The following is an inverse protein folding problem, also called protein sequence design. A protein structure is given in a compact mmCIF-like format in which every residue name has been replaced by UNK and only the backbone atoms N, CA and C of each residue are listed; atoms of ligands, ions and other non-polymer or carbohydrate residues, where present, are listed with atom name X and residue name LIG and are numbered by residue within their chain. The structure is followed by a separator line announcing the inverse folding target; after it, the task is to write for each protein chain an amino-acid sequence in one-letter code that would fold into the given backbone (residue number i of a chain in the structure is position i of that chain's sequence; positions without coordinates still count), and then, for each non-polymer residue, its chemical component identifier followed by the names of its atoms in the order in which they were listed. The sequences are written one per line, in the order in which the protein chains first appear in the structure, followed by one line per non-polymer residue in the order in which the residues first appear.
data_IF_568839944005
#
_entry.id   IF_568839944005
#
_cell.length_a   1.000
_cell.length_b   1.000
_cell.length_c   1.000
_cell.angle_alpha   90.00
_cell.angle_beta   90.00
_cell.angle_gamma   90.00
#
_symmetry.space_group_name_H-M   'P 1'
#
loop_
_entity.id
_entity.type
_entity.pdbx_description
1 polymer ?
#
# COMPACT_ATOMS: atom_id res chain seq x y z
N UNK A 1 -18.01 7.97 -9.24
CA UNK A 1 -18.30 6.56 -8.43
C UNK A 1 -16.59 6.35 -8.19
N UNK A 2 -16.20 6.27 -6.99
CA UNK A 2 -15.20 5.28 -6.95
C UNK A 2 -15.18 4.20 -6.86
N UNK A 3 -14.76 2.91 -7.25
CA UNK A 3 -14.29 2.18 -7.49
C UNK A 3 -14.01 0.83 -6.89
N UNK A 4 -13.21 1.36 -5.95
CA UNK A 4 -11.94 0.33 -5.59
C UNK A 4 -10.83 -0.25 -6.44
N UNK A 5 -10.33 -1.13 -5.52
CA UNK A 5 -9.21 -1.73 -6.35
C UNK A 5 -9.86 -3.15 -6.71
N UNK A 6 -9.75 -3.58 -7.82
CA UNK A 6 -10.03 -4.18 -8.68
C UNK A 6 -9.17 -5.68 -8.23
N UNK A 7 -8.00 -5.50 -8.34
CA UNK A 7 -6.78 -6.89 -7.66
C UNK A 7 -7.50 -6.99 -6.32
N UNK A 8 -7.80 -6.05 -5.47
CA UNK A 8 -8.36 -6.39 -4.15
C UNK A 8 -9.87 -7.09 -3.82
N UNK A 9 -10.58 -6.38 -4.96
CA UNK A 9 -11.60 -7.47 -4.91
C UNK A 9 -11.55 -9.27 -5.01
N UNK A 10 -10.67 -9.22 -6.31
CA UNK A 10 -10.15 -9.99 -6.78
C UNK A 10 -9.80 -11.23 -5.71
N UNK A 11 -8.66 -10.87 -4.87
CA UNK A 11 -8.10 -11.59 -4.33
C UNK A 11 -9.11 -11.69 -3.29
N UNK A 12 -10.06 -11.13 -2.48
CA UNK A 12 -10.68 -11.28 -1.27
C UNK A 12 -11.89 -12.57 -1.85
N UNK A 13 -12.52 -12.47 -3.07
CA UNK A 13 -13.59 -13.37 -3.54
C UNK A 13 -13.42 -14.24 -4.13
N UNK A 14 -12.18 -14.38 -5.20
CA UNK A 14 -12.10 -15.61 -6.19
C UNK A 14 -10.61 -16.33 -5.40
N UNK A 15 -10.07 -15.82 -4.58
CA UNK A 15 -8.76 -16.51 -3.89
C UNK A 15 -8.65 -18.10 -3.77
N UNK A 16 -9.94 -18.59 -3.53
CA UNK A 16 -10.25 -19.62 -3.32
C UNK A 16 -10.45 -20.64 -4.71
N UNK A 17 -11.58 -20.31 -4.92
CA UNK A 17 -12.00 -20.74 -6.49
C UNK A 17 -11.30 -20.54 -7.63
N UNK A 18 -10.72 -19.77 -7.97
CA UNK A 18 -9.60 -18.96 -9.10
C UNK A 18 -8.30 -19.27 -8.83
N UNK A 19 -7.52 -19.95 -8.44
CA UNK A 19 -6.25 -19.36 -8.06
C UNK A 19 -5.06 -19.08 -9.04
N UNK A 20 -5.67 -19.07 -10.38
CA UNK A 20 -4.75 -18.74 -11.23
C UNK A 20 -4.76 -16.95 -11.03
N UNK A 21 -5.98 -16.42 -10.77
CA UNK A 21 -6.65 -15.15 -11.01
C UNK A 21 -5.46 -14.28 -9.62
N UNK A 22 -5.97 -15.80 -8.40
CA UNK A 22 -4.55 -15.02 -7.13
C UNK A 22 -3.55 -14.59 -7.59
N UNK A 23 -2.95 -15.51 -7.77
CA UNK A 23 -1.79 -15.55 -8.36
C UNK A 23 -1.38 -14.25 -9.24
N UNK A 24 -2.12 -13.54 -10.39
CA UNK A 24 -1.87 -12.89 -11.18
C UNK A 24 -1.94 -11.38 -10.20
N UNK A 25 -2.73 -11.66 -8.93
CA UNK A 25 -3.11 -10.51 -8.22
C UNK A 25 -2.13 -10.16 -6.88
N UNK A 26 -1.40 -11.58 -6.57
CA UNK A 26 -0.17 -11.33 -6.04
C UNK A 26 1.27 -10.72 -6.79
N UNK A 27 1.18 -11.13 -7.87
CA UNK A 27 1.93 -10.51 -8.53
C UNK A 27 1.63 -8.88 -9.06
N UNK A 28 0.63 -8.80 -9.47
CA UNK A 28 0.32 -7.18 -9.15
C UNK A 28 0.58 -6.46 -8.20
N UNK A 29 0.37 -7.09 -6.89
CA UNK A 29 0.52 -6.16 -5.57
C UNK A 29 1.94 -5.96 -5.39
N UNK A 30 2.88 -7.36 -5.65
CA UNK A 30 4.30 -7.54 -5.36
C UNK A 30 4.81 -6.38 -6.28
N UNK A 31 4.43 -6.30 -7.54
CA UNK A 31 4.98 -4.89 -8.10
C UNK A 31 4.31 -3.70 -8.10
N UNK A 32 3.24 -3.48 -7.77
CA UNK A 32 3.07 -2.50 -6.86
C UNK A 32 3.83 -1.83 -5.69
N UNK A 33 4.30 -2.93 -5.02
CA UNK A 33 5.17 -2.58 -3.90
C UNK A 33 6.55 -2.42 -4.54
N UNK A 34 6.75 -3.47 -5.32
CA UNK A 34 8.72 -3.02 -5.99
C UNK A 34 8.78 -1.31 -5.88
N UNK A 35 7.53 -1.29 -6.49
CA UNK A 35 7.88 0.51 -7.27
C UNK A 35 8.02 1.43 -5.97
N UNK A 36 7.23 1.03 -4.83
CA UNK A 36 7.00 1.80 -4.03
C UNK A 36 8.79 1.60 -3.08
N UNK A 37 9.05 0.67 -3.03
CA UNK A 37 10.24 0.06 -2.66
C UNK A 37 11.71 0.97 -2.74
N UNK A 38 11.07 1.09 -4.29
CA UNK A 38 12.48 1.37 -5.16
C UNK A 38 12.99 3.04 -4.58
N UNK A 39 11.55 3.69 -4.65
CA UNK A 39 11.49 5.40 -4.00
C UNK A 39 12.04 5.62 -2.78
N UNK A 40 11.83 4.44 -1.49
CA UNK A 40 12.19 4.74 -0.40
C UNK A 40 13.15 4.24 -0.39
N UNK A 41 13.80 3.42 -0.91
CA UNK A 41 15.57 2.62 -0.88
C UNK A 41 16.04 3.88 -1.25
N UNK A 42 15.86 4.72 -2.35
CA UNK A 42 16.75 5.49 -2.89
C UNK A 42 16.73 7.21 -1.77
N UNK A 43 15.32 7.13 -1.64
CA UNK A 43 15.67 8.39 -0.59
C UNK A 43 15.97 8.13 0.96
N UNK A 44 15.81 6.87 1.23
CA UNK A 44 16.49 6.49 2.78
C UNK A 44 18.28 6.41 2.08
N UNK A 45 18.79 5.49 1.50
CA UNK A 45 20.13 6.20 0.88
C UNK A 45 20.66 7.48 1.15
N UNK A 46 19.93 8.17 0.41
CA UNK A 46 19.93 10.05 0.56
C UNK A 46 19.99 10.74 2.05
N UNK A 47 18.77 10.50 2.11
CA UNK A 47 18.78 11.29 3.54
C UNK A 47 18.87 10.85 4.99
N UNK A 48 18.86 9.58 5.02
CA UNK A 48 18.79 8.32 6.33
C UNK A 48 19.32 7.46 5.91
N UNK A 49 20.70 6.99 5.52
CA UNK A 49 21.27 5.71 5.52
C UNK A 49 21.42 4.45 6.26
N UNK A 50 21.43 5.39 8.08
CA UNK A 50 21.24 4.23 8.48
C UNK A 50 20.43 4.41 9.75
N UNK A 51 19.39 4.51 9.29
CA UNK A 51 17.71 4.29 9.41
C UNK A 51 17.67 2.94 9.67
N UNK A 52 16.85 2.37 10.81
CA UNK A 52 16.66 0.78 10.70
C UNK A 52 15.22 0.36 10.21
N UNK A 53 14.58 1.02 9.81
CA UNK A 53 13.08 0.74 8.78
C UNK A 53 13.37 0.18 7.19
N UNK A 54 12.87 -1.42 7.28
CA UNK A 54 13.07 -1.17 5.91
C UNK A 54 12.34 -1.01 4.46
N UNK A 55 12.66 -0.29 3.57
CA UNK A 55 11.90 0.09 2.54
C UNK A 55 10.61 -0.46 1.61
N UNK A 56 11.03 -2.00 1.91
CA UNK A 56 9.83 -3.31 1.42
C UNK A 56 8.79 -3.03 2.51
N UNK A 57 9.09 -3.10 3.78
CA UNK A 57 8.43 -3.50 4.43
C UNK A 57 7.38 -1.77 5.20
N UNK A 58 8.10 -0.96 4.91
CA UNK A 58 7.22 0.45 4.57
C UNK A 58 6.53 0.53 3.49
N UNK A 59 6.95 -0.08 2.24
CA UNK A 59 5.97 -0.11 0.62
C UNK A 59 4.87 -0.91 0.73
N UNK A 60 5.13 -2.21 1.79
CA UNK A 60 3.86 -3.01 1.68
C UNK A 60 2.80 -2.40 2.87
N UNK A 61 2.95 -2.07 3.90
CA UNK A 61 2.11 -1.14 4.74
C UNK A 61 1.83 -0.24 4.09
N UNK A 62 2.38 1.02 3.33
CA UNK A 62 1.56 1.34 2.16
C UNK A 62 0.35 1.06 1.77
N UNK A 63 0.69 -0.33 0.57
CA UNK A 63 -0.27 -1.09 0.58
C UNK A 63 -1.11 -1.61 1.08
N UNK A 64 -1.07 -1.84 2.19
CA UNK A 64 -2.25 -2.24 3.20
C UNK A 64 -2.93 -1.39 3.86
N UNK A 65 -2.48 -0.10 4.22
CA UNK A 65 -3.27 1.18 4.13
C UNK A 65 -4.23 1.63 3.45
N UNK A 66 -3.56 1.65 2.18
CA UNK A 66 -4.40 2.53 0.92
C UNK A 66 -5.65 1.37 0.38
N UNK A 67 -5.65 -0.14 0.22
CA UNK A 67 -6.18 -1.34 0.26
C UNK A 67 -7.64 -1.12 1.67
N UNK A 68 -6.61 -0.72 2.69
CA UNK A 68 -7.99 -0.88 3.65
C UNK A 68 -9.07 0.30 4.00
N UNK A 69 -8.36 1.56 3.74
CA UNK A 69 -8.93 2.52 3.40
C UNK A 69 -9.65 3.10 2.02
N UNK A 70 -9.66 2.25 1.41
CA UNK A 70 -10.59 1.61 0.28
C UNK A 70 -11.90 0.98 0.36
N UNK A 71 -11.39 -0.14 1.37
CA UNK A 71 -12.82 -0.61 1.93
C UNK A 71 -13.09 -0.02 2.70
N UNK A 72 -12.94 0.53 3.41
CA UNK A 72 -13.65 1.58 4.63
C UNK A 72 -14.38 3.10 3.54
N UNK A 73 -13.96 3.40 2.71
CA UNK A 73 -14.25 4.17 2.06
C UNK A 73 -15.59 3.80 0.92
N UNK A 74 -15.37 2.69 0.68
CA UNK A 74 -16.27 2.29 0.10
C UNK A 74 -17.93 2.03 1.13
N UNK A 75 -17.42 0.74 2.43
CA UNK A 75 -18.33 0.80 3.62
C UNK A 75 -19.22 2.06 4.03
N UNK A 76 -18.63 3.33 4.32
CA UNK A 76 -18.71 4.69 4.79
C UNK A 76 -19.42 5.24 3.74
N UNK A 77 -19.32 5.00 2.50
CA UNK A 77 -19.25 6.17 1.16
C UNK A 77 -19.39 7.72 1.62
N UNK A 78 -17.93 7.59 1.75
CA UNK A 78 -16.85 8.44 2.08
C UNK A 78 -15.35 8.09 1.69
N UNK A 79 -14.91 8.61 0.43
CA UNK A 79 -13.38 8.48 -0.24
C UNK A 79 -12.72 9.67 1.15
N UNK A 80 -13.00 10.80 1.72
CA UNK A 80 -11.92 11.25 2.18
C UNK A 80 -11.36 10.63 3.34
N UNK A 81 -11.71 8.85 3.90
CA UNK A 81 -11.23 8.13 4.53
C UNK A 81 -9.85 7.92 3.69
N UNK A 82 -9.64 8.16 2.83
CA UNK A 82 -8.52 7.47 1.55
C UNK A 82 -7.77 8.89 1.86
N UNK A 83 -7.95 10.07 1.56
CA UNK A 83 -7.08 10.58 1.77
C UNK A 83 -6.39 11.23 3.41
N UNK A 84 -7.32 10.77 4.49
CA UNK A 84 -6.72 10.61 5.34
C UNK A 84 -5.90 9.61 6.26
N UNK A 85 -6.25 8.46 5.20
CA UNK A 85 -5.34 7.27 5.75
C UNK A 85 -3.75 7.77 4.89
N UNK A 86 -3.68 8.50 3.58
CA UNK A 86 -2.45 8.58 2.80
C UNK A 86 -2.33 9.65 3.88
N UNK A 87 -2.44 10.98 4.25
CA UNK A 87 -2.39 11.76 5.22
C UNK A 87 -1.56 11.20 6.55
N UNK A 88 -2.15 10.47 7.17
CA UNK A 88 -1.03 9.69 8.25
C UNK A 88 -0.16 8.89 7.93
N UNK A 89 0.08 8.29 6.93
CA UNK A 89 1.00 7.33 5.99
C UNK A 89 2.16 8.55 6.04
N UNK A 90 1.89 9.47 5.45
CA UNK A 90 2.69 10.28 4.63
C UNK A 90 3.38 11.16 6.29
N UNK A 91 2.95 11.57 7.66
CA UNK A 91 3.37 11.70 8.88
C UNK A 91 4.37 10.44 9.30
N UNK A 92 3.30 9.15 9.25
CA UNK A 92 4.58 7.95 9.57
C UNK A 92 5.74 7.77 8.95
N UNK A 93 6.19 8.59 7.36
CA UNK A 93 7.40 8.75 6.78
C UNK A 93 8.31 9.80 6.30
N UNK A 94 7.67 10.84 7.56
CA UNK A 94 8.42 12.15 7.63
C UNK A 94 8.91 11.36 9.17
N UNK A 95 8.45 10.68 9.65
CA UNK A 95 8.90 10.24 11.13
C UNK A 95 10.23 9.15 10.83
N UNK A 96 9.71 8.44 10.28
CA UNK A 96 10.91 7.34 9.80
C UNK A 96 12.13 8.32 9.13
N UNK A 97 12.19 9.12 8.50
CA UNK A 97 13.27 10.36 7.69
C UNK A 97 13.57 11.06 8.59
N UNK A 98 12.94 11.52 9.72
CA UNK A 98 13.15 12.52 10.74
C UNK A 98 14.61 11.74 11.57
N UNK A 99 15.90 11.28 11.04
CA UNK A 99 16.82 11.54 12.16
C UNK A 99 18.11 12.51 12.29
#
# INVERSE_FOLDING_TARGET
DFKGCIMGIFSQELSESHPEIRKICEADFNRFIKGIEQDLNEAKIKYTPNASFKPEEVAEYFLATFQGAMVLARAKKDNKVIERALNQFREHVKVLFKN
#
